data_IF_493797257359
#
_entry.id   IF_493797257359
#
_cell.length_a   1.000
_cell.length_b   1.000
_cell.length_c   1.000
_cell.angle_alpha   90.00
_cell.angle_beta   90.00
_cell.angle_gamma   90.00
#
_symmetry.space_group_name_H-M   'P 1'
#
loop_
_entity.id
_entity.type
_entity.pdbx_description
1 polymer ?
#
# COMPACT_ATOMS: atom_id res chain seq x y z
N UNK A 1 23.87 -16.65 10.41
CA UNK A 1 23.06 -15.79 11.46
C UNK A 1 23.22 -14.49 10.53
N UNK A 2 22.71 -13.38 11.06
CA UNK A 2 22.51 -12.20 10.22
C UNK A 2 24.39 -11.39 10.70
N UNK A 3 24.85 -10.98 9.63
CA UNK A 3 25.67 -10.33 9.38
C UNK A 3 25.59 -8.75 9.77
N UNK A 4 26.77 -8.27 10.05
CA UNK A 4 26.60 -6.72 10.43
C UNK A 4 26.51 -6.23 8.72
N UNK A 5 26.86 -6.44 7.80
CA UNK A 5 26.45 -6.08 5.86
C UNK A 5 24.84 -6.41 6.10
N UNK A 6 24.25 -7.36 6.41
CA UNK A 6 22.85 -7.63 6.00
C UNK A 6 21.81 -6.67 6.79
N UNK A 7 22.52 -6.23 8.46
CA UNK A 7 21.78 -5.32 9.18
C UNK A 7 22.06 -3.62 8.54
N UNK A 8 23.21 -3.59 8.04
CA UNK A 8 23.00 -2.29 7.23
C UNK A 8 22.47 -2.11 5.91
N UNK A 9 22.26 -2.98 5.35
CA UNK A 9 21.21 -3.29 4.20
C UNK A 9 20.25 -3.14 4.55
N UNK A 10 19.23 -3.58 5.66
CA UNK A 10 18.35 -3.89 6.04
C UNK A 10 17.97 -2.59 6.79
N UNK A 11 19.15 -1.24 7.02
CA UNK A 11 18.47 -0.08 7.58
C UNK A 11 18.72 0.92 6.34
N UNK A 12 19.41 0.19 5.11
CA UNK A 12 19.85 1.40 3.95
C UNK A 12 18.29 1.22 3.28
N UNK A 13 17.88 0.08 3.26
CA UNK A 13 16.37 -0.08 2.91
C UNK A 13 15.07 0.78 3.25
N UNK A 14 15.37 0.47 4.57
CA UNK A 14 14.33 1.30 5.88
C UNK A 14 14.47 2.90 5.42
N UNK A 15 15.87 3.53 5.53
CA UNK A 15 15.89 4.50 5.62
C UNK A 15 15.65 5.23 4.30
N UNK A 16 15.49 4.77 3.18
CA UNK A 16 15.06 4.98 1.44
C UNK A 16 13.74 4.70 1.52
N UNK A 17 13.15 3.87 2.16
CA UNK A 17 11.22 3.69 2.10
C UNK A 17 10.83 5.06 2.79
N UNK A 18 11.73 5.62 3.65
CA UNK A 18 11.42 6.87 4.61
C UNK A 18 11.35 8.15 3.74
N UNK A 19 12.36 7.90 2.68
CA UNK A 19 12.83 9.12 2.10
C UNK A 19 13.80 10.48 3.15
N UNK A 20 14.08 9.40 3.76
CA UNK A 20 15.19 10.31 4.95
C UNK A 20 16.25 10.30 4.54
N UNK A 21 16.62 11.78 4.17
CA UNK A 21 18.58 12.17 3.85
C UNK A 21 19.16 11.64 4.79
N UNK A 22 20.61 11.26 4.49
CA UNK A 22 21.42 10.85 5.24
C UNK A 22 22.27 11.78 6.03
N UNK A 23 21.83 12.77 5.26
CA UNK A 23 22.53 14.08 6.49
C UNK A 23 21.14 14.35 7.99
N UNK A 24 20.28 14.40 7.40
CA UNK A 24 19.39 14.59 8.00
C UNK A 24 19.07 13.63 9.62
N UNK A 25 19.08 12.68 9.09
CA UNK A 25 19.55 11.19 9.93
C UNK A 25 20.89 11.06 10.88
N UNK A 26 21.98 11.98 10.70
CA UNK A 26 23.48 12.28 10.96
C UNK A 26 22.90 12.97 12.17
N UNK A 27 22.33 14.26 11.54
CA UNK A 27 21.90 15.36 12.84
C UNK A 27 20.75 14.81 14.18
N UNK A 28 20.21 14.24 14.05
CA UNK A 28 19.00 13.57 14.27
C UNK A 28 19.55 12.39 15.27
N UNK A 29 20.62 11.70 14.90
CA UNK A 29 21.28 10.76 15.59
C UNK A 29 22.50 11.30 16.30
N UNK A 30 22.83 12.21 15.97
CA UNK A 30 24.58 12.90 16.82
C UNK A 30 25.65 12.31 15.84
N UNK A 31 24.94 11.52 14.83
CA UNK A 31 26.38 10.63 14.33
C UNK A 31 26.84 11.29 13.42
N UNK A 32 28.58 10.96 12.87
CA UNK A 32 28.90 11.72 11.65
C UNK A 32 28.49 11.28 10.96
N UNK A 33 28.26 11.50 9.49
CA UNK A 33 27.93 10.91 8.22
C UNK A 33 29.07 9.43 7.93
N UNK A 34 29.73 9.75 8.30
CA UNK A 34 31.19 8.95 8.11
C UNK A 34 30.86 7.51 8.42
N UNK A 35 30.14 7.36 9.81
CA UNK A 35 29.95 6.29 10.71
C UNK A 35 28.80 6.36 10.70
N UNK A 36 27.50 7.11 10.10
CA UNK A 36 26.56 6.50 9.44
C UNK A 36 26.48 5.66 7.92
N UNK A 37 27.16 6.37 7.23
CA UNK A 37 27.46 5.38 5.73
C UNK A 37 28.37 4.34 6.04
N UNK A 38 29.26 4.27 7.19
CA UNK A 38 29.65 3.27 7.17
C UNK A 38 29.28 1.83 7.67
N UNK A 39 28.43 2.04 8.68
CA UNK A 39 26.99 1.16 9.61
C UNK A 39 26.40 0.67 7.80
N UNK A 40 25.21 1.69 7.47
CA UNK A 40 24.57 1.40 6.31
C UNK A 40 25.23 0.80 4.86
N UNK A 41 26.27 0.68 4.83
CA UNK A 41 27.07 -0.43 3.75
C UNK A 41 27.79 -1.30 4.46
N UNK A 42 27.45 -1.75 5.73
CA UNK A 42 28.37 -2.89 6.46
C UNK A 42 29.95 -2.74 6.19
N UNK A 43 30.20 -1.89 6.15
CA UNK A 43 31.52 -1.44 5.98
C UNK A 43 32.38 -1.20 7.47
N UNK A 44 32.47 -1.77 8.56
CA UNK A 44 32.89 -1.09 10.10
C UNK A 44 32.50 -2.40 10.75
N UNK A 45 32.71 -2.44 11.87
CA UNK A 45 32.59 -3.12 13.04
C UNK A 45 32.27 -1.80 13.88
N UNK A 46 30.74 -1.65 13.64
CA UNK A 46 30.21 -0.91 14.27
C UNK A 46 29.25 -1.43 15.62
N UNK A 47 30.03 -0.35 16.59
CA UNK A 47 29.42 -0.51 18.16
C UNK A 47 27.92 -0.62 18.13
N UNK A 48 27.34 -1.63 19.04
CA UNK A 48 26.15 -1.84 19.05
C UNK A 48 25.41 -0.69 19.92
N UNK A 49 26.02 0.31 20.49
CA UNK A 49 25.08 1.77 20.67
C UNK A 49 24.69 2.36 19.41
N UNK A 50 25.56 2.45 18.69
CA UNK A 50 25.54 2.93 16.98
C UNK A 50 24.38 2.19 15.96
N UNK A 51 24.49 1.09 16.53
CA UNK A 51 23.19 0.05 16.09
C UNK A 51 21.97 0.37 16.60
N UNK A 52 21.85 0.42 17.48
CA UNK A 52 20.64 0.79 18.56
C UNK A 52 20.31 2.21 18.19
N UNK A 53 21.21 3.03 18.21
CA UNK A 53 20.47 4.71 17.82
C UNK A 53 20.01 4.55 16.26
N UNK A 54 20.86 4.53 15.47
CA UNK A 54 20.08 4.11 14.32
C UNK A 54 18.82 3.25 13.99
N UNK A 55 18.70 2.22 14.55
CA UNK A 55 17.46 1.28 14.48
C UNK A 55 16.47 2.15 15.58
N UNK A 56 16.99 3.38 16.43
CA UNK A 56 15.36 3.66 17.13
C UNK A 56 14.97 5.25 16.17
N UNK A 57 16.09 6.08 15.16
CA UNK A 57 15.72 6.78 14.54
C UNK A 57 14.99 6.10 13.19
N UNK A 58 14.71 5.37 12.95
CA UNK A 58 14.68 4.53 12.10
C UNK A 58 13.00 4.16 12.90
N UNK A 59 12.43 4.22 13.84
CA UNK A 59 11.46 3.65 14.83
C UNK A 59 11.40 2.06 14.89
N UNK A 60 12.34 1.87 14.41
CA UNK A 60 12.67 0.09 14.70
C UNK A 60 13.36 -0.26 15.92
N UNK A 61 12.79 -1.83 16.89
CA UNK A 61 13.41 -2.05 17.82
C UNK A 61 14.07 -3.55 17.58
N UNK A 62 14.99 -2.93 18.16
CA UNK A 62 15.60 -4.82 18.35
C UNK A 62 15.71 -5.73 18.93
N UNK A 63 14.82 -6.81 19.23
CA UNK A 63 15.14 -7.87 19.52
C UNK A 63 15.91 -9.28 19.52
N UNK A 64 16.32 -9.93 20.56
CA UNK A 64 16.85 -11.04 20.53
C UNK A 64 15.91 -12.37 20.32
N UNK A 65 16.24 -12.91 19.88
CA UNK A 65 15.18 -14.74 19.95
C UNK A 65 15.76 -15.68 19.30
N UNK A 66 15.22 -17.04 19.87
CA UNK A 66 15.99 -17.96 19.54
C UNK A 66 16.62 -18.38 17.93
N UNK A 67 17.37 -18.75 17.53
CA UNK A 67 17.81 -18.88 16.15
C UNK A 67 16.72 -19.88 15.68
N UNK A 68 15.95 -21.06 16.08
CA UNK A 68 15.00 -21.78 15.22
C UNK A 68 13.60 -21.09 15.17
N UNK A 69 13.56 -19.96 15.79
CA UNK A 69 12.03 -19.32 15.89
C UNK A 69 12.48 -17.88 14.54
N UNK A 70 13.95 -17.53 14.30
CA UNK A 70 13.81 -16.39 13.87
C UNK A 70 13.68 -16.31 12.18
N UNK A 71 13.62 -17.18 11.27
CA UNK A 71 12.59 -17.59 10.09
C UNK A 71 10.85 -16.85 10.35
N UNK A 72 10.93 -17.50 11.39
CA UNK A 72 8.67 -17.51 11.57
C UNK A 72 8.42 -15.95 11.75
N UNK A 73 9.18 -15.14 12.42
CA UNK A 73 9.17 -13.56 12.57
C UNK A 73 9.17 -13.12 11.67
N UNK A 74 9.68 -13.33 10.29
CA UNK A 74 10.08 -12.71 9.33
C UNK A 74 9.40 -12.71 8.39
N UNK A 75 8.62 -13.78 8.46
CA UNK A 75 7.77 -14.29 7.30
C UNK A 75 6.30 -14.05 7.68
N UNK A 76 6.09 -13.36 8.88
CA UNK A 76 5.01 -12.80 9.40
C UNK A 76 4.56 -11.60 9.26
N UNK A 77 5.59 -10.67 9.14
CA UNK A 77 5.92 -9.34 8.77
C UNK A 77 5.69 -9.34 6.90
N UNK A 78 5.96 -10.04 6.17
CA UNK A 78 5.55 -10.57 4.46
C UNK A 78 4.48 -10.27 4.41
N UNK A 79 4.12 -11.50 5.37
CA UNK A 79 2.60 -12.10 4.94
C UNK A 79 1.39 -10.84 5.59
N UNK A 80 1.40 -9.88 5.56
CA UNK A 80 0.61 -8.63 5.78
C UNK A 80 0.03 -8.24 4.35
N UNK A 81 -0.52 -9.14 3.47
CA UNK A 81 -1.87 -8.66 2.77
C UNK A 81 -2.70 -10.18 2.41
N UNK A 82 -3.33 -10.47 3.72
CA UNK A 82 -4.41 -11.88 3.56
C UNK A 82 -5.97 -10.92 3.25
N UNK A 83 -6.04 -10.72 1.87
CA UNK A 83 -7.61 -10.54 1.67
C UNK A 83 -8.11 -11.39 2.09
N UNK A 84 -9.33 -10.68 3.46
CA UNK A 84 -9.86 -11.29 3.89
C UNK A 84 -11.31 -12.13 2.84
N UNK A 85 -11.56 -13.47 3.10
CA UNK A 85 -11.98 -14.19 2.90
C UNK A 85 -13.74 -13.42 2.32
N UNK A 86 -14.17 -12.67 3.07
CA UNK A 86 -15.42 -11.96 3.25
C UNK A 86 -15.01 -11.05 2.28
N UNK A 87 -14.79 -10.60 2.44
CA UNK A 87 -14.20 -9.24 1.28
C UNK A 87 -13.93 -9.97 -0.50
N UNK A 88 -13.17 -10.38 -0.30
CA UNK A 88 -13.20 -11.51 -1.63
C UNK A 88 -14.39 -12.10 -2.53
N UNK A 89 -16.15 -12.47 -1.42
CA UNK A 89 -16.47 -12.74 -1.67
C UNK A 89 -17.83 -12.12 -1.71
N UNK A 90 -17.60 -10.70 -1.08
CA UNK A 90 -18.55 -9.96 -1.81
C UNK A 90 -18.65 -9.17 -2.96
N UNK A 91 -17.25 -9.24 -3.13
CA UNK A 91 -16.57 -8.76 -4.75
C UNK A 91 -17.64 -9.77 -6.28
N UNK A 92 -17.85 -10.87 -5.33
CA UNK A 92 -18.09 -12.26 -6.78
C UNK A 92 -19.78 -11.15 -6.82
N UNK A 93 -20.17 -11.27 -5.74
CA UNK A 93 -21.83 -11.28 -5.67
C UNK A 93 -22.33 -9.22 -6.76
N UNK A 94 -21.17 -8.84 -6.85
CA UNK A 94 -21.80 -7.18 -7.58
C UNK A 94 -21.78 -7.65 -8.95
N UNK A 95 -21.47 -9.20 -9.40
CA UNK A 95 -21.37 -9.35 -10.76
C UNK A 95 -22.89 -9.91 -11.27
N UNK A 96 -23.93 -9.63 -10.69
CA UNK A 96 -25.37 -10.18 -11.39
C UNK A 96 -25.43 -9.03 -12.70
N UNK A 97 -25.49 -9.42 -13.99
CA UNK A 97 -25.99 -9.31 -15.30
C UNK A 97 -27.10 -8.91 -15.31
N UNK A 98 -27.67 -7.51 -15.27
CA UNK A 98 -28.80 -6.85 -15.79
C UNK A 98 -29.71 -7.93 -16.60
N UNK A 99 -30.61 -8.96 -16.03
CA UNK A 99 -31.65 -9.25 -16.98
C UNK A 99 -33.02 -8.81 -16.75
N UNK A 100 -33.46 -7.83 -16.80
CA UNK A 100 -35.05 -7.24 -17.67
C UNK A 100 -36.26 -7.82 -17.03
N UNK A 101 -36.56 -6.81 -16.93
CA UNK A 101 -38.56 -7.10 -17.10
C UNK A 101 -39.47 -7.95 -16.56
N UNK A 102 -40.84 -7.05 -15.93
CA UNK A 102 -42.04 -7.73 -16.23
C UNK A 102 -42.94 -6.87 -15.38
N UNK A 103 -43.42 -6.29 -15.41
CA UNK A 103 -45.41 -5.36 -15.08
C UNK A 103 -45.54 -4.09 -15.45
N UNK A 104 -46.21 -4.26 -16.58
CA UNK A 104 -47.51 -3.30 -16.67
C UNK A 104 -48.20 -3.32 -17.94
N UNK A 105 -49.44 -4.16 -17.55
CA UNK A 105 -50.88 -4.15 -18.28
C UNK A 105 -51.79 -3.68 -17.16
N UNK A 106 -52.36 -2.77 -18.00
CA UNK A 106 -53.74 -2.04 -17.70
C UNK A 106 -54.41 -1.33 -18.90
N UNK A 107 -55.48 -2.70 -19.67
CA UNK A 107 -56.46 -2.05 -20.17
C UNK A 107 -56.96 -0.43 -19.68
N UNK A 108 -57.05 0.39 -20.30
CA UNK A 108 -57.84 1.21 -20.63
C UNK A 108 -57.37 2.17 -21.68
N UNK A 109 -58.50 1.89 -22.83
CA UNK A 109 -59.18 2.94 -23.14
C UNK A 109 -58.84 4.09 -23.62
N UNK A 110 -58.83 4.66 -24.58
CA UNK A 110 -60.22 4.56 -25.76
C UNK A 110 -59.29 5.90 -26.78
N UNK A 111 -59.31 5.37 -27.53
CA UNK A 111 -59.98 6.70 -29.28
C UNK A 111 -59.52 7.64 -28.49
N UNK A 112 -58.27 8.22 -29.35
CA UNK A 112 -57.99 9.86 -30.23
C UNK A 112 -57.27 10.25 -30.79
N UNK A 113 -57.40 10.20 -31.90
CA UNK A 113 -57.19 10.48 -33.10
C UNK A 113 -55.77 11.28 -33.53
N UNK A 114 -55.07 11.56 -34.99
CA UNK A 114 -54.65 12.44 -35.02
C UNK A 114 -53.53 13.13 -34.42
N UNK A 115 -52.33 13.07 -34.75
CA UNK A 115 -51.20 13.64 -35.96
C UNK A 115 -50.18 13.41 -35.56
N UNK A 116 -49.71 12.52 -36.39
CA UNK A 116 -48.65 13.04 -37.48
C UNK A 116 -48.89 13.86 -38.21
N UNK A 117 -47.95 15.10 -38.32
CA UNK A 117 -46.40 14.11 -39.24
C UNK A 117 -45.78 15.47 -38.21
N UNK A 118 -44.23 15.18 -38.62
CA UNK A 118 -42.67 15.26 -38.81
C UNK A 118 -43.07 17.03 -39.54
N UNK A 119 -41.80 17.91 -38.81
CA UNK A 119 -41.89 18.64 -39.92
C UNK A 119 -40.79 19.70 -38.81
N UNK A 120 -39.68 20.18 -39.82
CA UNK A 120 -37.97 20.68 -38.97
C UNK A 120 -38.15 22.12 -38.48
N UNK A 121 -37.69 22.40 -37.94
CA UNK A 121 -36.54 23.74 -38.01
C UNK A 121 -35.41 23.91 -36.78
N UNK A 122 -34.25 23.72 -37.58
CA UNK A 122 -32.52 23.86 -36.92
C UNK A 122 -33.16 25.58 -37.20
N UNK A 123 -33.00 26.49 -35.74
CA UNK A 123 -33.12 27.93 -35.88
C UNK A 123 -31.28 28.28 -35.47
N UNK A 124 -30.92 29.41 -36.22
CA UNK A 124 -29.62 29.72 -36.57
C UNK A 124 -29.01 30.11 -35.25
N UNK A 125 -27.38 29.79 -35.25
CA UNK A 125 -26.13 30.13 -34.82
C UNK A 125 -25.93 31.67 -33.98
N UNK A 126 -25.79 32.35 -32.98
CA UNK A 126 -25.31 33.54 -33.00
C UNK A 126 -24.33 33.27 -31.74
#
# INVERSE_FOLDING_TARGET
>A
MKTISEIGEFFRSERLQRDLKLEEMAKRTGLTQVTLRGLLNGQNDSRLSTVLAVAQELGLELALVPAGVAKSVQQRERSGAVESLVSKALRGQSKTPDLASDRGGTRSDILDKFSEPVSRYVGPKF
#
